data_IF_325323960795
#
_entry.id   IF_325323960795
#
_cell.length_a   1.000
_cell.length_b   1.000
_cell.length_c   1.000
_cell.angle_alpha   90.00
_cell.angle_beta   90.00
_cell.angle_gamma   90.00
#
_symmetry.space_group_name_H-M   'P 1'
#
loop_
_entity.id
_entity.type
_entity.pdbx_description
1 polymer ?
#
# COMPACT_ATOMS: atom_id res chain seq x y z
N UNK A 1 -4.22 27.96 19.93
CA UNK A 1 -4.62 27.13 18.90
C UNK A 1 -3.39 26.42 17.89
N UNK A 2 -1.81 26.45 18.50
CA UNK A 2 -0.10 25.88 18.63
C UNK A 2 -0.33 24.73 19.18
N UNK A 3 -1.27 24.22 20.05
CA UNK A 3 -0.74 22.89 20.84
C UNK A 3 -1.64 21.82 20.42
N UNK A 4 -2.33 22.00 19.38
CA UNK A 4 -3.35 20.86 18.77
C UNK A 4 -2.78 20.57 17.51
N UNK A 5 -1.86 21.34 17.14
CA UNK A 5 -0.79 20.37 15.87
C UNK A 5 0.18 20.10 16.57
N UNK A 6 1.57 20.29 17.93
CA UNK A 6 2.42 19.23 18.53
C UNK A 6 1.73 18.44 19.09
N UNK A 7 0.49 17.95 19.03
CA UNK A 7 0.21 16.50 19.42
C UNK A 7 -0.01 15.54 18.22
N UNK A 8 -0.01 16.01 17.32
CA UNK A 8 -0.08 15.16 15.40
C UNK A 8 1.10 14.89 15.07
N UNK A 9 2.04 15.96 15.43
CA UNK A 9 3.69 16.46 14.92
C UNK A 9 4.50 15.46 15.64
N UNK A 10 4.65 15.18 16.88
CA UNK A 10 5.25 14.08 17.71
C UNK A 10 5.17 12.26 17.31
N UNK A 11 4.41 12.33 16.89
CA UNK A 11 3.59 10.40 16.74
C UNK A 11 4.13 10.40 15.20
N UNK A 12 4.61 11.43 14.16
CA UNK A 12 4.33 11.12 12.90
C UNK A 12 6.13 11.18 12.88
N UNK A 13 6.79 11.74 13.25
CA UNK A 13 8.56 11.89 13.73
C UNK A 13 8.81 10.57 14.22
N UNK A 14 8.53 10.26 15.33
CA UNK A 14 8.52 9.04 16.13
C UNK A 14 7.87 7.81 15.12
N UNK A 15 7.19 7.53 14.04
CA UNK A 15 6.85 6.63 13.36
C UNK A 15 7.84 6.31 12.27
N UNK A 16 8.53 7.63 11.74
CA UNK A 16 9.26 7.42 11.00
C UNK A 16 10.60 7.25 11.30
N UNK A 17 11.25 6.97 12.82
CA UNK A 17 12.34 6.82 13.41
C UNK A 17 12.45 5.41 14.18
N UNK A 18 11.49 4.63 14.20
CA UNK A 18 11.80 3.35 14.66
C UNK A 18 11.92 1.92 13.44
N UNK A 19 12.62 1.51 13.67
CA UNK A 19 13.19 0.50 13.07
C UNK A 19 12.59 -1.45 13.65
N UNK A 20 11.77 -0.97 14.68
CA UNK A 20 10.55 -1.87 15.09
C UNK A 20 9.75 -2.18 14.23
N UNK A 21 9.60 -2.55 13.10
CA UNK A 21 8.65 -2.27 12.26
C UNK A 21 7.24 -3.32 12.55
N UNK A 22 6.85 -4.14 13.06
CA UNK A 22 5.95 -5.10 13.44
C UNK A 22 4.99 -4.40 14.27
N UNK A 23 5.63 -3.76 15.29
CA UNK A 23 5.10 -3.20 16.57
C UNK A 23 4.38 -1.92 16.44
N UNK A 24 4.54 -1.56 15.33
CA UNK A 24 4.30 -0.12 15.19
C UNK A 24 3.22 -0.68 14.11
N UNK A 25 2.97 -1.46 13.05
CA UNK A 25 1.99 -1.77 12.20
C UNK A 25 0.52 -1.28 12.76
N UNK A 26 0.19 -0.95 13.90
CA UNK A 26 -1.01 -1.00 14.25
C UNK A 26 -1.12 1.05 13.90
N UNK A 27 -0.21 1.36 14.39
CA UNK A 27 0.13 2.85 14.26
C UNK A 27 0.08 3.59 12.87
N UNK A 28 1.33 2.91 11.62
CA UNK A 28 1.38 2.64 10.36
C UNK A 28 -0.20 2.74 9.77
N UNK A 29 -0.95 2.05 10.26
CA UNK A 29 -2.05 1.16 9.65
C UNK A 29 -3.33 2.68 9.86
N UNK A 30 -3.32 2.90 11.37
CA UNK A 30 -4.38 3.68 11.67
C UNK A 30 -3.62 5.54 10.54
N UNK A 31 -2.36 5.69 10.50
CA UNK A 31 -2.11 6.76 9.44
C UNK A 31 -2.69 6.54 8.46
N UNK A 32 -2.12 5.38 7.33
CA UNK A 32 -2.40 4.75 6.29
C UNK A 32 -4.40 5.21 6.27
N UNK A 33 -5.23 4.56 6.99
CA UNK A 33 -6.86 4.65 6.97
C UNK A 33 -7.03 5.97 7.15
N UNK A 34 -6.63 7.05 8.17
CA UNK A 34 -7.38 7.98 8.65
C UNK A 34 -6.30 9.25 8.16
N UNK A 35 -4.87 9.20 7.62
CA UNK A 35 -4.47 9.81 6.98
C UNK A 35 -5.04 11.01 6.15
N UNK A 36 -4.17 11.58 5.14
CA UNK A 36 -4.63 12.68 4.26
C UNK A 36 -5.78 12.24 3.59
N UNK A 37 -6.50 11.09 3.16
CA UNK A 37 -7.37 10.69 2.18
C UNK A 37 -8.37 9.99 2.91
N UNK A 38 -8.04 9.76 3.96
CA UNK A 38 -9.05 8.95 5.30
C UNK A 38 -10.04 9.86 6.08
N UNK A 39 -9.96 11.22 6.31
CA UNK A 39 -10.50 12.19 7.04
C UNK A 39 -11.65 12.48 6.80
N UNK A 40 -12.38 11.81 5.58
CA UNK A 40 -13.76 11.75 4.98
C UNK A 40 -13.86 10.03 5.60
N UNK A 41 -15.03 10.03 6.25
CA UNK A 41 -15.40 8.62 7.10
C UNK A 41 -15.31 7.43 6.43
N UNK A 42 -16.26 7.33 5.23
CA UNK A 42 -16.55 6.91 3.66
C UNK A 42 -15.40 6.12 3.00
N UNK A 43 -14.32 6.94 2.98
CA UNK A 43 -13.13 6.54 2.72
C UNK A 43 -12.37 5.87 3.76
N UNK A 44 -12.21 6.01 5.07
CA UNK A 44 -11.89 5.46 5.98
C UNK A 44 -12.07 3.91 5.97
N UNK A 45 -13.28 3.48 5.54
CA UNK A 45 -13.96 2.38 5.53
C UNK A 45 -13.64 1.60 4.29
N UNK A 46 -12.83 2.08 3.14
CA UNK A 46 -12.39 1.56 1.62
C UNK A 46 -10.93 1.15 2.24
N UNK A 47 -10.49 2.44 3.01
CA UNK A 47 -9.13 2.05 3.16
C UNK A 47 -8.71 0.46 4.54
N UNK A 48 -9.86 0.66 5.24
CA UNK A 48 -9.79 -0.58 6.28
C UNK A 48 -10.07 -1.99 5.74
N UNK A 49 -10.31 -1.88 4.43
CA UNK A 49 -10.60 -3.23 3.95
C UNK A 49 -9.55 -3.17 2.89
N UNK A 50 -8.68 -2.47 2.31
CA UNK A 50 -8.02 -2.59 1.65
C UNK A 50 -6.50 -3.03 2.59
N UNK A 51 -6.32 -2.37 3.48
CA UNK A 51 -5.18 -2.67 4.44
C UNK A 51 -5.72 -3.82 5.20
N UNK A 52 -4.71 -4.61 5.74
CA UNK A 52 -4.87 -5.91 6.54
C UNK A 52 -4.98 -5.40 8.07
N UNK A 53 -6.04 -6.32 8.62
CA UNK A 53 -6.09 -5.85 10.27
C UNK A 53 -4.59 -6.02 11.05
N UNK A 54 -4.19 -6.83 10.67
CA UNK A 54 -2.76 -7.68 11.19
C UNK A 54 -1.66 -8.05 9.96
N UNK A 55 -0.37 -7.91 10.06
CA UNK A 55 0.27 -8.75 9.26
C UNK A 55 0.48 -10.22 9.46
N UNK A 56 0.75 -10.81 8.33
CA UNK A 56 0.65 -12.00 8.64
C UNK A 56 1.88 -12.52 9.62
N UNK A 57 1.28 -13.77 10.11
CA UNK A 57 2.93 -14.05 10.81
C UNK A 57 3.63 -14.67 10.47
N UNK A 58 3.98 -15.13 9.11
CA UNK A 58 4.58 -15.19 8.52
C UNK A 58 5.51 -14.15 7.72
N UNK A 59 5.24 -12.85 7.73
CA UNK A 59 5.41 -11.78 7.57
C UNK A 59 6.48 -11.74 7.88
N UNK A 60 7.85 -11.80 7.43
CA UNK A 60 9.12 -11.45 8.39
C UNK A 60 9.68 -10.16 9.13
N UNK A 61 9.17 -9.30 8.03
CA UNK A 61 8.95 -7.44 7.74
C UNK A 61 8.52 -7.11 7.05
N UNK A 62 8.19 -5.80 7.34
CA UNK A 62 7.51 -4.74 5.97
C UNK A 62 8.08 -2.98 6.42
N UNK A 63 7.82 -3.18 4.73
CA UNK A 63 8.21 -0.99 4.66
C UNK A 63 7.34 -0.58 4.85
N UNK A 64 6.89 0.65 4.94
CA UNK A 64 6.07 1.69 4.93
C UNK A 64 6.12 3.27 4.60
N UNK A 65 5.72 3.22 3.47
CA UNK A 65 6.59 4.11 2.61
C UNK A 65 5.60 5.35 2.45
N UNK A 66 5.87 6.67 2.31
CA UNK A 66 4.21 7.61 2.85
C UNK A 66 5.31 8.81 1.73
N UNK A 67 5.08 9.38 0.86
CA UNK A 67 5.50 10.33 0.31
C UNK A 67 4.26 11.44 -0.02
N UNK A 68 4.57 12.74 0.28
CA UNK A 68 3.63 13.79 0.63
C UNK A 68 4.14 14.85 1.22
N UNK A 69 4.03 15.68 0.74
CA UNK A 69 4.51 17.61 1.63
C UNK A 69 3.51 17.44 2.18
N UNK A 70 2.69 18.13 3.55
CA UNK A 70 1.95 18.22 4.26
C UNK A 70 0.97 19.50 3.42
N UNK A 71 0.84 19.92 2.62
CA UNK A 71 0.18 20.70 1.60
C UNK A 71 -0.01 20.21 0.07
N UNK A 72 0.70 18.76 -0.30
CA UNK A 72 0.68 18.49 -1.49
C UNK A 72 -0.63 17.66 -1.62
N UNK A 73 -1.64 17.74 -2.85
CA UNK A 73 -2.60 17.33 -3.18
C UNK A 73 -2.30 15.61 -4.23
N UNK A 74 -0.84 15.19 -3.85
CA UNK A 74 -0.67 14.05 -3.97
C UNK A 74 0.18 12.53 -3.05
N UNK A 75 0.10 13.27 -1.50
CA UNK A 75 0.19 11.99 -1.10
C UNK A 75 -0.23 10.73 -1.73
N UNK A 76 0.96 9.93 -0.94
CA UNK A 76 0.50 8.31 -1.50
C UNK A 76 1.12 7.27 -0.21
N UNK A 77 0.41 6.44 0.17
CA UNK A 77 1.13 5.71 1.10
C UNK A 77 1.11 4.32 0.71
N UNK A 78 2.45 3.58 0.55
CA UNK A 78 2.44 2.51 0.25
C UNK A 78 2.97 1.56 1.32
N UNK A 79 1.96 -0.05 1.59
CA UNK A 79 3.01 -1.14 2.40
C UNK A 79 3.32 -2.18 1.75
N UNK A 80 4.18 -2.54 2.11
CA UNK A 80 5.44 -3.64 1.35
C UNK A 80 5.79 -4.88 2.79
N UNK A 81 5.40 -5.85 2.38
CA UNK A 81 6.33 -6.83 2.71
C UNK A 81 6.30 -8.36 1.88
N UNK A 82 6.84 -9.01 2.78
CA UNK A 82 6.85 -10.85 1.97
C UNK A 82 5.80 -12.06 3.29
N UNK A 83 5.43 -12.64 2.57
CA UNK A 83 4.88 -14.16 3.02
C UNK A 83 4.77 -14.85 2.52
N UNK A 84 4.20 -16.34 2.78
CA UNK A 84 4.21 -17.35 2.17
C UNK A 84 3.13 -17.15 1.09
N UNK A 85 3.14 -18.41 0.45
CA UNK A 85 1.70 -18.73 -1.02
C UNK A 85 0.79 -19.01 -0.07
N UNK A 86 0.21 -19.68 1.05
CA UNK A 86 -0.81 -20.25 1.35
C UNK A 86 -1.74 -18.88 1.84
N UNK A 87 -1.06 -17.71 2.26
CA UNK A 87 -1.23 -16.06 2.58
C UNK A 87 -1.64 -15.15 1.18
N UNK A 88 -0.77 -15.73 0.03
CA UNK A 88 -0.82 -14.92 -1.09
C UNK A 88 -2.37 -15.33 -1.62
N UNK A 89 -2.14 -17.09 -1.98
CA UNK A 89 -3.42 -17.16 -2.42
C UNK A 89 -4.75 -16.90 -1.96
N UNK A 90 -4.87 -16.52 -0.13
CA UNK A 90 -5.89 -15.69 0.44
C UNK A 90 -5.84 -14.42 -0.14
N UNK A 91 -5.26 -13.42 0.17
CA UNK A 91 -4.80 -11.98 -0.64
C UNK A 91 -5.39 -12.08 -1.51
N UNK A 92 -5.26 -12.81 -2.81
CA UNK A 92 -5.59 -13.38 -3.89
C UNK A 92 -7.27 -13.35 -4.76
N UNK A 93 -7.44 -14.03 -3.18
CA UNK A 93 -9.40 -14.60 -3.23
C UNK A 93 -9.90 -12.89 -2.62
N UNK A 94 -9.26 -12.38 -1.54
CA UNK A 94 -9.81 -11.69 -0.91
C UNK A 94 -9.57 -10.12 -1.87
N UNK A 95 -8.82 -9.74 -2.47
CA UNK A 95 -8.36 -8.69 -3.07
C UNK A 95 -9.41 -8.97 -4.62
N UNK A 96 -9.54 -9.92 -5.29
CA UNK A 96 -10.31 -10.49 -6.17
C UNK A 96 -12.05 -9.92 -5.99
N UNK A 97 -12.16 -10.58 -5.18
CA UNK A 97 -13.51 -9.79 -4.27
C UNK A 97 -14.04 -8.79 -4.31
N UNK A 98 -12.33 -7.53 -3.72
CA UNK A 98 -12.47 -6.11 -3.57
C UNK A 98 -12.56 -5.16 -4.88
N UNK A 99 -11.39 -5.84 -5.49
CA UNK A 99 -11.24 -4.99 -6.57
C UNK A 99 -11.74 -5.20 -7.98
N UNK A 100 -11.78 -4.22 -9.36
CA UNK A 100 -13.00 -4.40 -9.76
C UNK A 100 -12.06 -4.69 -11.18
N UNK A 101 -10.94 -4.91 -11.43
CA UNK A 101 -10.11 -5.46 -12.22
C UNK A 101 -8.86 -5.89 -11.38
N UNK A 102 -8.45 -7.16 -11.89
CA UNK A 102 -7.30 -7.81 -12.15
C UNK A 102 -6.51 -8.02 -13.22
N UNK A 103 -5.32 -7.98 -13.18
CA UNK A 103 -3.85 -7.80 -14.50
C UNK A 103 -2.36 -8.62 -14.42
N UNK A 104 -2.29 -9.38 -15.08
CA UNK A 104 -0.99 -9.31 -15.25
C UNK A 104 0.23 -8.38 -15.75
N UNK A 105 1.42 -8.06 -15.58
CA UNK A 105 2.24 -7.40 -16.45
C UNK A 105 2.08 -7.45 -17.67
N UNK A 106 2.41 -8.91 -18.11
CA UNK A 106 2.14 -9.02 -19.49
C UNK A 106 0.94 -8.81 -20.35
N UNK A 107 -0.45 -7.75 -19.58
CA UNK A 107 -1.63 -8.04 -20.43
C UNK A 107 -1.42 -6.11 -20.15
N UNK A 108 -0.18 -5.51 -19.97
CA UNK A 108 -0.24 -4.33 -20.24
C UNK A 108 0.57 -4.03 -21.41
N UNK A 109 -0.33 -2.92 -22.12
CA UNK A 109 -0.29 -2.41 -23.34
C UNK A 109 -0.41 -0.95 -23.84
N UNK A 110 0.82 0.20 -24.12
CA UNK A 110 0.08 1.73 -24.30
C UNK A 110 0.05 1.91 -22.75
N UNK A 111 -0.47 3.12 -23.00
CA UNK A 111 -1.19 3.78 -21.74
C UNK A 111 -1.26 2.97 -20.08
N UNK A 112 -1.32 2.16 -20.11
CA UNK A 112 -1.90 1.32 -19.39
C UNK A 112 -0.11 0.77 -18.73
N UNK A 113 0.39 0.67 -19.34
CA UNK A 113 1.96 0.32 -18.59
C UNK A 113 2.68 1.36 -17.70
N UNK A 114 2.12 2.57 -18.90
CA UNK A 114 2.68 3.61 -17.39
C UNK A 114 2.37 3.97 -16.38
N UNK A 115 0.96 3.33 -15.65
CA UNK A 115 0.46 3.28 -14.74
C UNK A 115 1.04 2.29 -13.95
N UNK A 116 1.35 1.29 -14.45
CA UNK A 116 2.29 -0.08 -13.91
C UNK A 116 3.47 0.22 -13.27
N UNK A 117 4.16 0.97 -14.33
CA UNK A 117 5.63 1.23 -13.93
C UNK A 117 5.76 3.24 -13.01
N UNK A 118 4.27 3.47 -12.84
CA UNK A 118 3.75 4.10 -11.65
C UNK A 118 3.74 4.06 -10.36
N UNK A 119 2.92 2.41 -10.47
CA UNK A 119 2.58 1.92 -9.32
C UNK A 119 4.10 1.35 -8.59
N UNK A 120 5.01 0.48 -9.85
CA UNK A 120 6.03 -0.01 -8.88
C UNK A 120 6.99 1.29 -8.60
N UNK A 121 7.16 2.63 -9.23
CA UNK A 121 7.86 3.94 -8.79
C UNK A 121 7.66 4.28 -7.43
N UNK A 122 6.06 4.50 -6.96
CA UNK A 122 5.86 4.78 -5.63
C UNK A 122 5.84 4.08 -4.69
N UNK A 123 6.05 2.33 -5.05
CA UNK A 123 6.20 1.18 -4.06
C UNK A 123 7.51 1.61 -3.96
N UNK A 124 9.07 2.99 -4.50
CA UNK A 124 9.97 2.52 -4.68
C UNK A 124 11.16 1.22 -5.18
N UNK A 125 10.09 0.31 -5.99
CA UNK A 125 10.08 -0.37 -6.52
C UNK A 125 11.25 0.15 -8.10
N UNK A 126 12.21 0.01 -8.10
CA UNK A 126 13.29 0.71 -8.96
C UNK A 126 13.59 -0.73 -10.25
N UNK A 127 13.74 0.23 -11.29
CA UNK A 127 14.20 -0.62 -12.91
C UNK A 127 14.70 -1.95 -12.81
N UNK A 128 15.92 -1.94 -11.81
CA UNK A 128 16.77 -3.53 -11.42
C UNK A 128 15.84 -4.77 -10.93
N UNK A 129 14.73 -3.92 -10.74
CA UNK A 129 13.99 -5.34 -9.55
C UNK A 129 12.67 -5.59 -10.41
N UNK A 130 12.51 -4.31 -11.23
CA UNK A 130 11.18 -5.00 -12.00
C UNK A 130 11.05 -6.52 -12.70
N UNK A 131 11.79 -7.01 -12.92
CA UNK A 131 12.06 -8.30 -13.84
C UNK A 131 11.49 -9.20 -13.15
N UNK A 132 11.36 -8.99 -11.46
CA UNK A 132 11.33 -10.22 -10.41
C UNK A 132 9.45 -9.57 -10.46
N UNK A 133 8.70 -9.11 -10.72
CA UNK A 133 7.63 -9.09 -10.80
C UNK A 133 6.58 -9.29 -12.56
N UNK A 134 7.44 -9.98 -13.17
CA UNK A 134 6.81 -10.26 -14.44
C UNK A 134 5.42 -11.04 -14.58
N UNK A 135 5.65 -11.72 -13.33
CA UNK A 135 4.22 -12.72 -13.58
C UNK A 135 3.50 -12.16 -12.23
N UNK A 136 3.91 -11.58 -11.66
CA UNK A 136 3.02 -10.49 -10.20
C UNK A 136 1.98 -10.42 -10.89
N UNK A 137 0.57 -10.60 -9.96
CA UNK A 137 -1.02 -10.29 -10.35
C UNK A 137 -0.88 -8.84 -9.98
N UNK A 138 -1.76 -8.25 -10.18
CA UNK A 138 -2.49 -6.79 -9.73
C UNK A 138 -3.72 -6.57 -10.08
N UNK A 139 -4.28 -6.00 -8.41
CA UNK A 139 -5.68 -6.27 -8.11
C UNK A 139 -5.93 -4.37 -8.20
N UNK A 140 -6.71 -3.87 -8.65
CA UNK A 140 -7.07 -3.00 -9.54
C UNK A 140 -8.29 -2.21 -8.69
N UNK A 141 -8.81 -0.84 -8.52
CA UNK A 141 -9.75 -0.31 -7.70
C UNK A 141 -9.45 1.37 -7.92
N UNK A 142 -10.58 2.08 -8.68
CA UNK A 142 -10.83 3.25 -8.09
C UNK A 142 -11.48 3.60 -7.07
N UNK A 143 -9.98 3.80 -6.31
CA UNK A 143 -10.28 4.58 -4.98
C UNK A 143 -11.09 5.75 -4.87
N UNK A 144 -12.08 6.15 -3.57
CA UNK A 144 -12.55 6.75 -3.69
C UNK A 144 -12.34 8.42 -4.18
N UNK A 145 -10.84 8.77 -3.90
CA UNK A 145 -9.87 9.78 -4.37
C UNK A 145 -9.68 10.02 -5.92
N UNK A 146 -10.26 9.05 -6.84
CA UNK A 146 -10.30 9.15 -8.73
C UNK A 146 -8.87 8.73 -8.49
N UNK A 147 -7.54 8.41 -7.66
CA UNK A 147 -6.45 8.14 -7.46
C UNK A 147 -6.29 6.56 -7.46
N UNK A 148 -6.29 5.73 -8.21
CA UNK A 148 -6.59 4.59 -8.72
C UNK A 148 -5.55 3.47 -7.25
N UNK A 149 -5.72 3.09 -6.46
CA UNK A 149 -5.76 1.99 -5.99
C UNK A 149 -5.29 0.57 -6.38
N UNK A 150 -4.16 0.10 -5.94
CA UNK A 150 -3.59 -0.70 -6.41
C UNK A 150 -2.97 -2.19 -5.40
N UNK A 151 -3.07 -3.16 -5.53
CA UNK A 151 -2.45 -4.15 -4.52
C UNK A 151 -1.78 -5.62 -5.48
N UNK A 152 -0.63 -5.09 -5.35
CA UNK A 152 0.56 -6.37 -6.50
C UNK A 152 0.65 -8.03 -4.84
N UNK A 153 0.34 -8.27 -6.00
CA UNK A 153 0.92 -9.86 -5.17
C UNK A 153 1.43 -10.55 -6.33
N UNK A 154 2.94 -10.98 -5.76
CA UNK A 154 3.88 -11.72 -6.27
C UNK A 154 4.34 -12.69 -5.71
N UNK A 155 3.42 -14.03 -6.48
CA UNK A 155 3.78 -15.94 -5.54
C UNK A 155 5.46 -16.24 -5.93
N UNK A 156 6.09 -15.75 -6.92
CA UNK A 156 7.60 -16.56 -6.78
C UNK A 156 8.11 -15.66 -5.93
N UNK A 157 7.86 -14.48 -5.67
CA UNK A 157 9.07 -13.74 -3.77
C UNK A 157 8.85 -13.58 -2.72
N UNK A 158 6.87 -14.11 -2.84
CA UNK A 158 6.44 -13.70 -1.84
C UNK A 158 5.64 -12.57 -1.49
N UNK A 159 5.97 -11.44 -2.49
CA UNK A 159 5.70 -10.07 -2.15
C UNK A 159 4.63 -9.60 -2.40
N UNK A 160 3.77 -8.56 -1.24
CA UNK A 160 2.97 -8.36 -1.06
C UNK A 160 3.02 -6.19 -0.95
N UNK A 161 2.92 -5.54 -2.27
CA UNK A 161 2.37 -4.38 -2.06
C UNK A 161 1.45 -3.80 -2.06
N UNK A 162 0.52 -3.27 -1.38
CA UNK A 162 -0.43 -2.27 -0.83
C UNK A 162 -0.16 -0.92 -1.58
N UNK A 163 -0.95 -0.21 -2.33
CA UNK A 163 -0.48 1.75 -2.14
C UNK A 163 -1.77 1.78 -2.29
N UNK A 164 -2.13 3.03 -1.61
CA UNK A 164 -3.51 4.27 -1.47
C UNK A 164 -2.83 5.53 -1.57
#
# INVERSE_FOLDING_TARGET
MFLSVAGIYMPSIVLFSFDETKSMYNIKRLDYIHGEYGIDGKNAEFYKKLIPEKLPCECEDYSYITEGHFLSHHAFSCLIFRTDDETIDSYAEYYGSLCDEVRVKKDYEGEKLGWFDRFLNHADIYDSRREEFDDAEIYWTNGPSSKGVGVLLDRDSGYVVILA
#
